data_IF_458389457928
#
_entry.id   IF_458389457928
#
_cell.length_a   1.000
_cell.length_b   1.000
_cell.length_c   1.000
_cell.angle_alpha   90.00
_cell.angle_beta   90.00
_cell.angle_gamma   90.00
#
_symmetry.space_group_name_H-M   'P 1'
#
loop_
_entity.id
_entity.type
_entity.pdbx_description
1 polymer ?
#
# COMPACT_ATOMS: atom_id res chain seq x y z
N UNK A 1 3.31 10.80 -6.62
CA UNK A 1 2.82 9.53 -5.84
C UNK A 1 1.43 9.86 -6.26
N UNK A 2 1.12 8.93 -7.09
CA UNK A 2 0.12 8.38 -7.07
C UNK A 2 -1.13 7.06 -6.72
N UNK A 3 -2.33 7.36 -6.69
CA UNK A 3 -3.18 6.42 -6.16
C UNK A 3 -2.78 5.05 -6.67
N UNK A 4 -2.30 4.06 -6.12
CA UNK A 4 -2.41 2.61 -6.92
C UNK A 4 -0.91 2.43 -6.60
N UNK A 5 -0.05 3.17 -6.64
CA UNK A 5 1.44 2.89 -7.00
C UNK A 5 1.65 2.38 -5.35
N UNK A 6 2.80 1.87 -5.90
CA UNK A 6 3.26 0.93 -4.53
C UNK A 6 4.59 1.55 -4.61
N UNK A 7 4.95 1.96 -3.36
CA UNK A 7 6.06 2.49 -2.66
C UNK A 7 6.39 2.07 -1.48
N UNK A 8 8.28 2.13 -1.27
CA UNK A 8 8.60 2.02 -0.20
C UNK A 8 8.74 2.84 1.08
N UNK A 9 8.33 2.30 2.40
CA UNK A 9 8.01 3.22 3.37
C UNK A 9 9.39 2.65 3.96
N UNK A 10 10.60 3.63 4.73
CA UNK A 10 11.51 4.25 5.79
C UNK A 10 10.97 5.00 6.99
N UNK A 11 10.84 4.27 8.19
CA UNK A 11 10.46 4.88 9.27
C UNK A 11 11.69 3.97 10.64
N UNK A 12 12.74 5.09 10.50
CA UNK A 12 13.25 4.72 12.12
C UNK A 12 13.10 4.19 13.09
N UNK A 13 13.64 3.32 13.28
CA UNK A 13 13.19 2.83 15.17
C UNK A 13 11.93 1.42 14.52
N UNK A 14 10.92 1.80 13.82
CA UNK A 14 9.91 0.75 13.57
C UNK A 14 10.15 -0.08 12.29
N UNK A 15 11.08 -0.10 11.52
CA UNK A 15 11.36 -1.20 10.69
C UNK A 15 13.29 -1.38 10.14
N UNK A 16 13.51 -2.12 10.74
CA UNK A 16 14.66 -2.60 9.63
C UNK A 16 15.41 -2.20 8.30
N UNK A 17 13.65 -2.80 7.67
CA UNK A 17 14.26 -2.37 5.66
C UNK A 17 12.65 -2.32 5.93
N UNK A 18 13.43 -1.14 4.99
CA UNK A 18 11.96 -0.14 3.94
C UNK A 18 10.77 -1.50 3.53
N UNK A 19 9.97 -1.09 3.80
CA UNK A 19 8.69 -1.74 3.59
C UNK A 19 7.92 -1.82 2.61
N UNK A 20 7.11 -2.37 1.76
CA UNK A 20 6.62 -1.92 0.80
C UNK A 20 4.63 -1.22 1.50
N UNK A 21 4.62 -0.26 0.33
CA UNK A 21 3.20 0.03 0.86
C UNK A 21 2.64 0.86 -0.47
N UNK A 22 1.06 0.44 -0.55
CA UNK A 22 0.39 0.82 -1.56
C UNK A 22 -0.44 2.58 -0.97
N UNK A 23 0.03 3.47 -2.22
CA UNK A 23 -0.77 4.73 -2.32
C UNK A 23 -2.17 4.62 -2.37
N UNK A 24 -2.97 4.98 -1.23
CA UNK A 24 -4.30 4.87 -1.47
C UNK A 24 -4.71 6.06 -1.65
N UNK A 25 -3.79 7.80 -1.12
CA UNK A 25 -4.51 8.73 -1.51
C UNK A 25 -5.22 9.04 -2.44
N UNK A 26 -5.94 9.89 -2.83
CA UNK A 26 -6.63 9.91 -3.72
C UNK A 26 -5.58 11.70 -4.59
N UNK A 27 -5.60 11.04 -5.78
CA UNK A 27 -4.88 12.40 -6.80
C UNK A 27 -5.48 13.61 -6.83
N UNK A 28 -6.79 14.08 -6.38
CA UNK A 28 -7.21 14.92 -6.02
C UNK A 28 -6.74 15.36 -5.06
N UNK A 29 -6.21 14.79 -3.89
CA UNK A 29 -5.32 15.31 -2.64
C UNK A 29 -3.80 14.99 -2.15
N UNK A 30 -3.63 15.65 -3.80
CA UNK A 30 -2.21 15.27 -3.73
C UNK A 30 -1.25 16.91 -3.19
N UNK A 31 -1.84 17.15 -2.03
CA UNK A 31 -1.25 18.13 -1.05
C UNK A 31 0.09 17.89 -0.94
N UNK A 32 1.07 19.35 -1.16
CA UNK A 32 2.55 19.12 -0.15
C UNK A 32 2.62 18.19 0.98
N UNK A 33 3.96 17.46 1.46
CA UNK A 33 4.11 17.15 2.70
C UNK A 33 3.75 15.58 3.19
N UNK A 34 2.77 15.43 3.06
CA UNK A 34 2.54 13.45 3.17
C UNK A 34 1.76 12.77 2.01
N UNK A 35 1.57 11.71 2.28
CA UNK A 35 1.02 10.96 1.80
C UNK A 35 0.50 9.66 2.69
N UNK A 36 -1.09 9.30 2.22
CA UNK A 36 -1.52 7.73 2.98
C UNK A 36 -1.29 7.10 2.24
N UNK A 37 -0.93 6.16 2.73
CA UNK A 37 -0.73 4.40 2.37
C UNK A 37 -1.17 3.42 3.14
N UNK A 38 -1.26 2.44 2.29
CA UNK A 38 -1.27 0.91 3.17
C UNK A 38 -0.05 0.32 2.84
N UNK A 39 0.04 -0.66 4.40
CA UNK A 39 1.20 -1.16 4.63
C UNK A 39 0.59 -2.77 3.30
N UNK A 40 1.98 -3.47 2.97
CA UNK A 40 2.29 -4.14 2.46
C UNK A 40 3.08 -5.60 3.33
N UNK A 41 2.89 -6.74 3.29
CA UNK A 41 3.34 -8.24 4.27
C UNK A 41 3.32 -9.32 3.42
N UNK A 42 4.83 -9.18 3.07
CA UNK A 42 4.48 -10.61 2.35
C UNK A 42 4.66 -11.80 3.56
N UNK A 43 4.14 -12.07 5.14
CA UNK A 43 4.17 -13.04 5.46
C UNK A 43 2.38 -12.84 5.51
N UNK A 44 1.94 -14.11 4.92
CA UNK A 44 0.41 -14.53 4.71
C UNK A 44 -0.26 -14.65 5.76
N UNK A 45 -1.56 -13.95 6.15
CA UNK A 45 -2.68 -14.33 7.32
C UNK A 45 -3.93 -14.68 6.93
N UNK A 46 -4.38 -15.55 7.41
CA UNK A 46 -6.29 -15.82 7.22
C UNK A 46 -6.60 -14.87 7.75
N UNK A 47 -6.85 -13.62 6.82
CA UNK A 47 -8.17 -12.68 7.33
C UNK A 47 -8.60 -12.10 6.10
N UNK A 48 -9.80 -12.91 5.76
CA UNK A 48 -10.10 -12.24 4.03
C UNK A 48 -10.21 -10.98 4.04
N UNK A 49 -10.75 -10.13 5.09
CA UNK A 49 -11.57 -8.82 5.30
C UNK A 49 -10.61 -7.51 4.83
N UNK A 50 -9.69 -7.99 5.93
CA UNK A 50 -8.60 -7.28 6.44
C UNK A 50 -7.24 -7.49 5.16
N UNK A 51 -6.95 -8.20 4.70
CA UNK A 51 -6.06 -9.06 4.18
C UNK A 51 -6.03 -9.48 2.67
N UNK A 52 -5.84 -8.58 1.51
CA UNK A 52 -6.38 -8.99 0.54
C UNK A 52 -4.60 -9.13 -0.15
N UNK A 53 -4.45 -10.25 -0.47
CA UNK A 53 -3.84 -11.17 -1.14
C UNK A 53 -3.75 -10.46 -3.04
N UNK A 54 -1.94 -10.37 -3.08
CA UNK A 54 -1.93 -9.37 -4.48
C UNK A 54 -0.27 -10.78 -4.80
N UNK A 55 -0.63 -11.18 -5.77
CA UNK A 55 0.54 -11.86 -6.89
C UNK A 55 1.72 -11.46 -7.27
N UNK A 56 2.81 -11.75 -7.71
CA UNK A 56 3.59 -10.69 -8.27
C UNK A 56 3.19 -10.46 -9.48
N UNK A 57 3.53 -9.42 -10.07
CA UNK A 57 3.86 -9.66 -11.65
C UNK A 57 4.70 -8.30 -12.06
N UNK A 58 5.04 -8.47 -13.48
CA UNK A 58 5.70 -7.64 -13.59
C UNK A 58 5.60 -5.80 -13.54
N UNK A 59 4.25 -5.40 -13.55
CA UNK A 59 3.51 -4.14 -13.50
C UNK A 59 3.60 -3.98 -12.01
N UNK A 60 3.45 -4.78 -10.72
CA UNK A 60 3.29 -4.16 -9.60
C UNK A 60 4.60 -4.45 -9.14
N UNK A 61 5.73 -5.10 -9.40
CA UNK A 61 7.11 -5.17 -8.83
C UNK A 61 7.60 -5.96 -7.55
N UNK A 62 6.40 -6.56 -6.84
CA UNK A 62 6.75 -8.02 -6.48
C UNK A 62 7.28 -8.69 -6.69
N UNK A 63 7.79 -9.14 -5.44
CA UNK A 63 8.95 -10.22 -5.59
C UNK A 63 8.13 -11.74 -4.96
N UNK A 64 7.03 -11.87 -4.17
CA UNK A 64 6.26 -12.85 -3.65
C UNK A 64 4.98 -12.35 -3.66
N UNK A 65 4.31 -13.30 -3.05
CA UNK A 65 2.62 -13.14 -2.77
C UNK A 65 2.70 -12.48 -1.95
N UNK A 66 2.19 -11.36 -1.88
CA UNK A 66 1.90 -10.08 -0.09
C UNK A 66 -0.14 -9.77 -0.20
N UNK A 67 0.14 -9.43 0.82
CA UNK A 67 -1.00 -9.21 1.17
C UNK A 67 -0.97 -7.52 1.75
N UNK A 68 -1.76 -6.49 1.27
CA UNK A 68 -2.44 -5.13 1.28
C UNK A 68 -3.08 -5.77 2.84
N UNK A 69 -2.48 -4.51 3.86
CA UNK A 69 -3.20 -5.00 5.26
C UNK A 69 -3.74 -3.48 5.17
N UNK A 70 -5.45 -3.81 5.21
CA UNK A 70 -5.97 -2.95 5.20
C UNK A 70 -6.34 -1.99 6.42
N UNK A 71 -6.16 -2.27 7.28
CA UNK A 71 -6.49 -2.24 9.05
C UNK A 71 -4.80 -1.67 9.53
N UNK A 72 -3.45 -1.39 8.29
CA UNK A 72 -3.11 -0.78 8.67
C UNK A 72 -2.45 0.82 7.51
N UNK A 73 -3.33 1.54 7.88
CA UNK A 73 -3.56 2.52 7.00
C UNK A 73 -2.30 3.99 7.85
N UNK A 74 -1.73 3.90 6.98
CA UNK A 74 -0.73 5.46 7.76
C UNK A 74 -0.50 6.33 6.96
N UNK A 75 -0.43 8.21 7.41
CA UNK A 75 0.00 8.78 6.90
C UNK A 75 1.86 8.84 7.01
N UNK A 76 2.31 9.11 6.01
CA UNK A 76 3.82 8.84 5.50
C UNK A 76 4.65 10.28 5.22
N UNK A 77 5.36 11.62 5.66
CA UNK A 77 5.99 12.10 5.13
C UNK A 77 6.77 11.97 3.44
N UNK A 78 6.51 12.82 2.58
CA UNK A 78 6.92 12.09 1.58
C UNK A 78 8.28 12.12 0.94
N UNK A 79 9.15 12.84 2.06
CA UNK A 79 10.48 12.50 1.89
C UNK A 79 10.86 11.12 2.92
N UNK A 80 10.04 10.97 3.52
CA UNK A 80 10.43 9.12 3.76
C UNK A 80 9.91 7.80 2.70
N UNK A 81 9.30 8.99 1.66
CA UNK A 81 9.19 7.34 0.92
C UNK A 81 9.44 7.21 -0.49
N UNK A 82 10.71 6.17 -0.32
CA UNK A 82 11.10 5.98 -1.72
C UNK A 82 10.15 6.25 -3.34
N UNK A 83 10.98 5.86 -4.58
CA UNK A 83 10.19 5.83 -5.96
C UNK A 83 8.91 4.95 -5.51
N UNK A 84 8.13 5.16 -6.86
CA UNK A 84 7.00 4.33 -7.27
C UNK A 84 7.95 2.85 -7.92
N UNK A 85 8.05 2.08 -7.22
CA UNK A 85 8.37 0.69 -7.93
C UNK A 85 7.54 -0.27 -8.30
N UNK A 86 6.22 0.34 -8.68
CA UNK A 86 5.15 -0.55 -9.41
C UNK A 86 3.83 0.04 -9.54
N UNK A 87 2.80 -0.41 -10.00
CA UNK A 87 1.33 -0.37 -9.34
C UNK A 87 0.57 -1.32 -9.54
N UNK A 88 -0.93 -1.49 -8.68
CA UNK A 88 -1.62 -2.26 -8.54
C UNK A 88 -2.83 -2.09 -9.62
N UNK A 89 -3.19 -3.47 -10.60
CA UNK A 89 -3.76 -2.80 -11.48
C UNK A 89 -5.18 -2.55 -10.90
N UNK A 90 -6.17 -2.24 -12.01
CA UNK A 90 -8.00 -1.86 -11.42
C UNK A 90 -8.67 -2.51 -10.63
N UNK A 91 -8.16 -4.27 -10.74
CA UNK A 91 -8.94 -5.07 -10.34
C UNK A 91 -8.39 -5.05 -8.80
N UNK A 92 -7.06 -5.40 -8.56
CA UNK A 92 -6.72 -5.58 -7.21
C UNK A 92 -7.41 -3.72 -6.47
N UNK A 93 -7.39 -2.90 -7.25
CA UNK A 93 -7.83 -1.33 -6.64
C UNK A 93 -9.36 -1.27 -6.35
N UNK A 94 -10.20 -2.08 -7.24
CA UNK A 94 -11.55 -2.28 -6.98
C UNK A 94 -11.66 -2.95 -5.68
N UNK A 95 -10.34 -3.83 -5.42
CA UNK A 95 -10.82 -4.87 -4.30
C UNK A 95 -10.42 -3.95 -3.35
N UNK A 96 -9.02 -3.65 -3.14
CA UNK A 96 -8.96 -2.35 -1.87
C UNK A 96 -10.07 -1.18 -1.98
N UNK A 97 -10.53 -0.78 -2.51
CA UNK A 97 -11.45 0.24 -2.96
C UNK A 97 -12.64 -0.12 -1.68
N UNK A 98 -13.02 -1.35 -2.01
CA UNK A 98 -14.40 -1.92 -1.36
C UNK A 98 -14.18 -2.32 0.26
N UNK A 99 -12.95 -3.23 0.57
CA UNK A 99 -12.52 -3.40 1.93
C UNK A 99 -12.46 -1.71 2.56
N UNK A 100 -12.10 -1.00 2.14
CA UNK A 100 -11.46 0.04 2.88
C UNK A 100 -12.81 0.53 3.33
N UNK A 101 -13.78 1.10 2.18
CA UNK A 101 -15.08 1.59 2.49
C UNK A 101 -15.94 0.57 3.76
N UNK A 102 -15.66 -0.77 4.20
CA UNK A 102 -16.33 -1.71 4.81
C UNK A 102 -15.04 -0.86 6.32
N UNK A 103 -13.88 -1.25 6.35
CA UNK A 103 -13.20 -0.63 7.23
C UNK A 103 -13.50 0.66 7.88
N UNK A 104 -13.90 1.59 6.97
CA UNK A 104 -14.20 3.20 7.62
C UNK A 104 -15.78 3.19 7.78
N UNK A 105 -16.60 2.01 7.72
CA UNK A 105 -17.46 2.04 8.22
C UNK A 105 -18.28 2.28 9.47
#
# INVERSE_FOLDING_TARGET
MRRGELVTVAMPGDFEKPRPALVIQSDRFDQPGSVTVLLLSGTLVDAPLNRLTIDPTLENGLRKPSQVMVDKAMTVKRDKLGPPFGRLNDEAMLSVTRSLAVFSA
#
